data_IF_511029565954
#
_entry.id   IF_511029565954
#
_cell.length_a   1.000
_cell.length_b   1.000
_cell.length_c   1.000
_cell.angle_alpha   90.00
_cell.angle_beta   90.00
_cell.angle_gamma   90.00
#
_symmetry.space_group_name_H-M   'P 1'
#
loop_
_entity.id
_entity.type
_entity.pdbx_description
1 polymer ?
#
# COMPACT_ATOMS: atom_id res chain seq x y z
N UNK A 1 2.66 -25.01 -1.01
CA UNK A 1 2.17 -23.61 -0.58
C UNK A 1 0.79 -23.38 -1.45
N UNK A 2 -0.12 -23.16 -0.24
CA UNK A 2 -1.37 -22.22 -0.14
C UNK A 2 -1.53 -21.41 -1.38
N UNK A 3 -2.22 -21.29 -2.81
CA UNK A 3 -1.87 -20.47 -3.62
C UNK A 3 -3.04 -19.44 -2.86
N UNK A 4 -1.83 -18.33 -2.79
CA UNK A 4 -2.91 -16.89 -2.77
C UNK A 4 -3.80 -16.45 -4.19
N UNK A 5 -4.89 -16.16 -4.21
CA UNK A 5 -6.21 -15.43 -4.87
C UNK A 5 -5.73 -14.15 -5.42
N UNK A 6 -5.90 -13.96 -6.18
CA UNK A 6 -5.70 -12.70 -7.18
C UNK A 6 -6.89 -12.59 -8.01
N UNK A 7 -6.96 -10.95 -8.92
CA UNK A 7 -7.87 -10.70 -9.99
C UNK A 7 -6.59 -10.56 -10.76
N UNK A 8 -7.62 -11.20 -11.92
CA UNK A 8 -6.72 -11.01 -13.25
C UNK A 8 -7.29 -10.75 -14.39
N UNK A 9 -7.15 -9.32 -14.70
CA UNK A 9 -7.67 -8.90 -15.85
C UNK A 9 -7.13 -8.25 -17.09
N UNK A 10 -7.45 -8.79 -18.22
CA UNK A 10 -6.71 -8.26 -19.60
C UNK A 10 -5.67 -9.24 -19.82
N UNK A 11 -4.96 -9.11 -21.22
CA UNK A 11 -4.11 -9.99 -21.98
C UNK A 11 -3.09 -9.35 -22.42
N UNK A 12 -2.45 -8.31 -21.63
CA UNK A 12 -0.88 -7.90 -22.40
C UNK A 12 0.26 -8.67 -21.97
N UNK A 13 1.13 -8.64 -22.24
CA UNK A 13 2.56 -8.99 -22.75
C UNK A 13 3.55 -8.14 -21.18
N UNK A 14 2.71 -7.04 -21.32
CA UNK A 14 3.02 -6.27 -19.79
C UNK A 14 1.83 -6.35 -18.96
N UNK A 15 2.61 -6.07 -17.40
CA UNK A 15 2.27 -6.53 -16.46
C UNK A 15 2.12 -5.13 -15.39
N UNK A 16 0.59 -4.87 -14.84
CA UNK A 16 0.34 -4.29 -13.91
C UNK A 16 -0.17 -4.88 -12.48
N UNK A 17 0.91 -4.80 -11.63
CA UNK A 17 0.70 -5.24 -9.90
C UNK A 17 0.03 -4.42 -9.12
N UNK A 18 -0.91 -4.38 -8.63
CA UNK A 18 -1.83 -3.26 -7.59
C UNK A 18 -1.96 -4.13 -6.31
N UNK A 19 -1.35 -3.45 -5.48
CA UNK A 19 -1.45 -4.29 -4.02
C UNK A 19 -2.32 -3.37 -3.10
N UNK A 20 -2.82 -3.77 -2.59
CA UNK A 20 -3.98 -3.36 -1.38
C UNK A 20 -2.90 -3.11 -0.02
N UNK A 21 -3.39 -2.16 0.18
CA UNK A 21 -3.53 -2.03 2.10
C UNK A 21 -3.20 -2.71 3.31
N UNK A 22 -3.21 -2.34 4.20
CA UNK A 22 -3.67 -2.87 5.29
C UNK A 22 -5.36 -3.20 5.84
N UNK A 23 -5.69 -4.02 6.09
CA UNK A 23 -6.49 -5.08 6.36
C UNK A 23 -8.01 -4.26 4.83
N UNK A 24 -6.81 -4.38 3.86
CA UNK A 24 -8.19 -3.74 2.74
C UNK A 24 -8.07 -4.91 1.59
N UNK A 25 -8.45 -4.84 0.00
CA UNK A 25 -8.76 -5.42 -0.65
C UNK A 25 -8.45 -4.90 -2.14
N UNK A 26 -8.47 -6.09 -3.02
CA UNK A 26 -8.60 -5.21 -4.76
C UNK A 26 -9.32 -5.23 -4.94
N UNK A 27 -10.72 -4.52 -4.49
CA UNK A 27 -11.65 -3.63 -4.75
C UNK A 27 -11.82 -2.67 -4.39
N UNK A 28 -10.12 -2.05 -3.73
CA UNK A 28 -9.60 -0.85 -3.68
C UNK A 28 -9.07 -0.09 -4.81
N UNK A 29 -9.18 -1.21 -6.03
CA UNK A 29 -8.39 -0.50 -7.17
C UNK A 29 -9.30 -1.52 -8.13
N UNK A 30 -10.64 -1.15 -8.15
CA UNK A 30 -11.46 -1.27 -8.89
C UNK A 30 -11.53 -0.38 -10.14
N UNK A 31 -11.65 0.84 -9.99
CA UNK A 31 -11.36 1.76 -10.87
C UNK A 31 -10.16 1.62 -11.89
N UNK A 32 -8.85 1.46 -11.18
CA UNK A 32 -7.71 1.09 -12.32
C UNK A 32 -7.44 -0.61 -12.73
N UNK A 33 -8.65 -1.18 -12.09
CA UNK A 33 -8.09 -2.14 -12.80
C UNK A 33 -8.75 -2.03 -14.15
N UNK A 34 -10.27 -1.63 -13.78
CA UNK A 34 -11.51 -2.08 -15.10
C UNK A 34 -10.92 -0.81 -16.26
N UNK A 35 -10.02 0.46 -15.67
CA UNK A 35 -9.30 0.79 -16.74
C UNK A 35 -7.72 0.74 -17.83
N UNK A 36 -7.14 0.03 -16.68
CA UNK A 36 -5.59 -0.37 -17.25
C UNK A 36 -5.99 -2.19 -17.71
N UNK A 37 -6.65 -2.95 -17.60
CA UNK A 37 -7.17 -4.22 -18.48
C UNK A 37 -7.18 -3.96 -19.83
N UNK A 38 -7.34 -2.94 -20.55
CA UNK A 38 -7.08 -2.85 -22.06
C UNK A 38 -5.97 -2.52 -22.60
N UNK A 39 -5.09 -2.41 -21.66
CA UNK A 39 -3.66 -2.13 -22.00
C UNK A 39 -2.32 -2.93 -21.22
N UNK A 40 -2.88 -3.39 -20.15
CA UNK A 40 -1.76 -4.59 -19.43
C UNK A 40 -2.70 -6.07 -18.88
N UNK A 41 -2.12 -6.86 -18.16
CA UNK A 41 -2.54 -7.90 -17.96
C UNK A 41 -2.39 -7.13 -16.32
N UNK A 42 -3.39 -7.17 -15.68
CA UNK A 42 -3.72 -6.45 -13.99
C UNK A 42 -3.71 -7.28 -13.46
N UNK A 43 -2.89 -7.53 -12.57
CA UNK A 43 -3.02 -8.59 -11.43
C UNK A 43 -3.26 -7.59 -10.00
N UNK A 44 -3.89 -7.83 -9.21
CA UNK A 44 -4.47 -7.38 -8.09
C UNK A 44 -4.73 -8.50 -7.12
N UNK A 45 -3.67 -8.86 -6.10
CA UNK A 45 -3.48 -10.15 -5.26
C UNK A 45 -4.30 -9.46 -4.11
N UNK A 46 -5.34 -10.68 -3.37
CA UNK A 46 -5.48 -10.80 -2.35
C UNK A 46 -4.52 -11.07 -1.13
N UNK A 47 -3.80 -10.27 -0.53
CA UNK A 47 -2.83 -10.37 0.21
C UNK A 47 -3.60 -11.62 1.28
N UNK A 48 -2.30 -12.61 1.68
CA UNK A 48 -2.51 -13.55 2.90
C UNK A 48 -3.15 -12.97 3.56
N UNK A 49 -3.91 -13.59 5.20
CA UNK A 49 -5.05 -13.53 5.80
C UNK A 49 -6.13 -12.35 5.28
N UNK A 50 -5.85 -12.15 4.26
CA UNK A 50 -7.16 -11.15 3.68
C UNK A 50 -7.96 -11.40 3.04
N UNK A 51 -8.34 -13.18 2.49
CA UNK A 51 -8.79 -13.69 1.84
C UNK A 51 -9.82 -14.84 3.13
N UNK A 52 -9.94 -14.61 4.39
CA UNK A 52 -11.05 -15.48 5.10
C UNK A 52 -10.52 -16.96 5.29
N UNK A 53 -9.21 -17.13 4.69
CA UNK A 53 -8.49 -17.88 4.98
C UNK A 53 -7.55 -18.34 6.48
N UNK A 54 -7.71 -19.43 7.17
CA UNK A 54 -6.46 -19.35 8.30
C UNK A 54 -5.73 -19.73 7.85
N UNK A 55 -4.48 -18.48 7.74
CA UNK A 55 -2.52 -18.80 8.24
C UNK A 55 -2.41 -19.28 9.66
N UNK A 56 -2.95 -19.85 10.74
CA UNK A 56 -2.48 -20.13 11.75
C UNK A 56 -1.01 -20.58 11.68
N UNK A 57 0.24 -20.34 11.79
CA UNK A 57 1.48 -20.92 11.71
C UNK A 57 2.28 -20.32 10.86
N UNK A 58 1.89 -19.43 9.78
CA UNK A 58 2.25 -18.72 8.66
C UNK A 58 2.68 -17.32 9.04
N UNK A 59 3.80 -17.17 8.87
CA UNK A 59 4.27 -16.06 8.82
C UNK A 59 3.83 -14.61 8.17
N UNK A 60 3.01 -13.25 9.37
CA UNK A 60 2.31 -12.61 8.29
C UNK A 60 3.66 -11.05 8.75
N UNK A 61 4.22 -10.94 7.61
CA UNK A 61 5.22 -10.05 7.19
C UNK A 61 5.25 -9.60 5.87
N UNK A 62 5.65 -8.32 5.66
CA UNK A 62 5.69 -7.46 4.50
C UNK A 62 6.85 -7.77 3.93
N UNK A 63 7.50 -8.98 3.82
CA UNK A 63 8.67 -9.56 3.21
C UNK A 63 8.02 -11.34 2.65
N UNK A 64 7.03 -11.79 3.21
CA UNK A 64 6.35 -12.77 3.28
C UNK A 64 4.97 -12.59 2.19
N UNK A 65 4.83 -11.16 2.72
CA UNK A 65 3.58 -10.92 1.31
C UNK A 65 4.20 -10.80 0.26
N UNK A 66 5.42 -9.99 -0.05
CA UNK A 66 6.00 -9.93 -0.97
C UNK A 66 5.97 -10.92 -2.16
N UNK A 67 6.89 -11.87 -1.20
CA UNK A 67 6.91 -13.24 -2.00
C UNK A 67 6.24 -14.05 -2.65
N UNK A 68 4.86 -13.57 -1.81
CA UNK A 68 3.81 -14.60 -2.25
C UNK A 68 3.20 -13.29 -3.55
N UNK A 69 3.47 -12.12 -3.62
CA UNK A 69 3.21 -11.49 -5.15
C UNK A 69 4.36 -11.56 -5.82
N UNK A 70 5.27 -12.25 -5.59
CA UNK A 70 6.79 -12.20 -6.88
C UNK A 70 6.48 -14.17 -6.89
N UNK A 71 5.78 -14.84 -6.54
CA UNK A 71 5.41 -16.13 -6.72
C UNK A 71 4.16 -16.19 -7.54
N UNK A 72 3.32 -14.74 -7.65
CA UNK A 72 1.82 -14.85 -8.84
C UNK A 72 2.57 -14.66 -9.76
N UNK A 73 3.42 -13.46 -9.78
CA UNK A 73 4.05 -12.89 -11.16
C UNK A 73 5.02 -13.86 -11.66
N UNK A 74 5.70 -15.03 -11.18
CA UNK A 74 6.55 -16.00 -11.73
C UNK A 74 5.65 -16.98 -12.25
N UNK A 75 4.44 -16.87 -12.03
CA UNK A 75 3.34 -17.75 -13.19
C UNK A 75 3.71 -17.94 -14.38
N UNK A 76 3.48 -16.59 -15.36
CA UNK A 76 3.38 -16.09 -16.72
C UNK A 76 5.18 -15.30 -16.80
N UNK A 77 5.47 -15.20 -17.81
CA UNK A 77 6.42 -14.25 -18.41
C UNK A 77 6.15 -13.02 -19.00
N UNK A 78 6.28 -12.01 -18.10
CA UNK A 78 5.68 -10.86 -18.70
C UNK A 78 6.90 -9.86 -19.50
N UNK A 79 7.13 -8.45 -20.03
CA UNK A 79 7.75 -8.16 -20.63
C UNK A 79 8.52 -6.85 -19.52
N UNK A 80 7.73 -6.32 -19.25
CA UNK A 80 7.87 -5.20 -18.31
C UNK A 80 6.48 -4.93 -17.33
N UNK A 81 7.03 -4.98 -15.99
CA UNK A 81 6.15 -5.21 -14.75
C UNK A 81 5.95 -3.53 -14.04
N UNK A 82 5.18 -3.46 -14.01
CA UNK A 82 4.66 -1.92 -13.21
C UNK A 82 4.19 -2.28 -12.09
N UNK A 83 4.85 -1.80 -11.10
CA UNK A 83 3.80 -1.91 -9.48
C UNK A 83 3.48 -0.74 -8.94
N UNK A 84 2.06 -0.96 -8.54
CA UNK A 84 1.52 0.44 -7.94
C UNK A 84 1.22 -0.32 -6.42
N UNK A 85 1.29 0.24 -5.30
CA UNK A 85 1.20 0.10 -4.09
C UNK A 85 0.89 0.77 -3.40
N UNK A 86 -0.73 0.60 -2.71
CA UNK A 86 -1.49 1.58 -1.79
C UNK A 86 -1.31 1.34 -0.30
N UNK A 87 -0.67 2.90 0.55
CA UNK A 87 -0.61 2.80 1.98
C UNK A 87 0.57 1.65 2.30
N UNK A 88 0.04 0.19 3.26
CA UNK A 88 1.13 -0.54 3.22
C UNK A 88 1.61 -1.38 2.22
N UNK A 89 0.56 -1.81 1.08
CA UNK A 89 1.05 -2.10 -0.17
C UNK A 89 2.30 -1.34 -0.84
N UNK A 90 2.77 -0.19 -0.59
CA UNK A 90 3.74 0.80 -1.14
C UNK A 90 5.12 0.17 -0.28
N UNK A 91 4.94 -0.52 0.90
CA UNK A 91 6.29 -1.51 1.33
C UNK A 91 6.49 -2.69 0.46
N UNK A 92 5.50 -3.23 0.01
CA UNK A 92 5.47 -4.50 -0.43
C UNK A 92 5.91 -4.22 -1.93
N UNK A 93 5.58 -3.34 -1.98
CA UNK A 93 5.56 -2.87 -3.77
C UNK A 93 7.65 -2.57 -3.65
N UNK A 94 8.06 -1.67 -3.05
CA UNK A 94 9.38 -1.55 -3.03
C UNK A 94 10.12 -2.74 -2.53
N UNK A 95 9.54 -3.57 -1.48
CA UNK A 95 10.11 -5.08 -1.58
C UNK A 95 9.90 -6.51 -2.72
N UNK A 96 8.92 -5.99 -3.63
CA UNK A 96 8.67 -7.08 -4.65
C UNK A 96 9.63 -6.56 -5.81
N UNK A 97 10.07 -4.94 -6.23
CA UNK A 97 10.59 -4.60 -7.40
C UNK A 97 11.96 -4.91 -6.96
N UNK A 98 12.66 -4.81 -5.43
CA UNK A 98 14.08 -5.65 -5.21
C UNK A 98 14.21 -7.12 -5.59
N UNK A 99 12.87 -7.79 -5.60
CA UNK A 99 13.15 -9.33 -6.13
C UNK A 99 12.70 -9.61 -7.73
N UNK A 100 12.62 -8.81 -8.54
CA UNK A 100 12.24 -9.05 -10.20
C UNK A 100 13.32 -8.52 -10.82
N UNK A 101 13.23 -8.84 -12.33
CA UNK A 101 14.70 -8.18 -12.95
C UNK A 101 13.97 -7.47 -13.73
N UNK A 102 12.83 -7.39 -14.10
CA UNK A 102 11.63 -6.58 -15.24
C UNK A 102 10.27 -5.48 -14.55
N UNK A 103 11.33 -5.34 -13.19
CA UNK A 103 10.61 -4.37 -13.31
C UNK A 103 10.96 -2.69 -13.63
N UNK A 104 9.70 -2.09 -14.18
CA UNK A 104 10.36 -0.82 -15.10
C UNK A 104 9.51 0.57 -14.14
N UNK A 105 8.91 0.17 -13.47
CA UNK A 105 8.61 1.76 -12.74
C UNK A 105 7.44 1.61 -11.54
N UNK A 106 7.61 2.75 -10.20
CA UNK A 106 6.60 1.86 -9.01
C UNK A 106 5.71 3.19 -9.00
N UNK A 107 4.83 2.91 -8.45
CA UNK A 107 3.42 4.03 -8.47
C UNK A 107 3.44 4.03 -6.65
N UNK A 108 3.56 4.78 -5.41
CA UNK A 108 3.68 4.45 -4.28
C UNK A 108 2.03 5.81 -3.98
N UNK A 109 1.39 4.96 -3.35
CA UNK A 109 0.21 5.93 -3.50
C UNK A 109 -0.53 5.69 -2.06
N UNK A 110 -0.07 7.14 -1.57
CA UNK A 110 -0.45 7.55 0.16
C UNK A 110 0.33 6.68 1.02
N UNK A 111 1.31 6.24 0.93
CA UNK A 111 2.20 5.61 1.15
C UNK A 111 2.66 6.50 3.19
N UNK A 112 2.84 5.83 4.09
CA UNK A 112 3.93 5.89 4.89
C UNK A 112 5.21 5.48 5.53
N UNK A 113 5.53 6.40 6.71
CA UNK A 113 6.79 5.46 7.84
C UNK A 113 6.49 5.70 8.99
N UNK A 114 6.34 4.53 9.23
CA UNK A 114 5.93 4.99 10.94
C UNK A 114 7.23 4.88 11.72
N UNK A 115 8.32 4.32 11.47
CA UNK A 115 9.80 5.02 12.48
C UNK A 115 11.07 4.67 11.51
N UNK A 116 12.00 4.86 12.00
CA UNK A 116 13.18 4.73 11.63
C UNK A 116 13.76 3.83 13.00
N UNK A 117 15.29 3.66 12.71
CA UNK A 117 15.41 2.53 13.44
C UNK A 117 15.75 3.46 15.26
N UNK A 118 16.09 4.47 15.12
CA UNK A 118 15.97 5.44 16.40
C UNK A 118 14.81 5.55 17.00
N UNK A 119 13.72 5.62 16.42
CA UNK A 119 12.58 5.70 16.64
C UNK A 119 11.76 4.28 16.65
N UNK A 120 12.35 3.47 16.36
CA UNK A 120 11.36 1.65 16.37
C UNK A 120 10.46 1.41 18.06
N UNK A 121 11.26 1.49 18.83
CA UNK A 121 11.00 1.40 20.45
C UNK A 121 10.01 1.85 20.78
N UNK A 122 10.00 3.33 20.33
CA UNK A 122 9.24 4.35 20.87
C UNK A 122 7.99 4.21 20.00
N UNK A 123 8.06 4.19 18.67
CA UNK A 123 6.35 3.52 18.00
C UNK A 123 6.35 2.67 18.41
N UNK A 124 6.75 1.32 18.52
CA UNK A 124 6.26 0.05 18.94
C UNK A 124 5.47 -0.02 20.34
N UNK A 125 5.98 0.95 21.19
CA UNK A 125 5.44 1.22 22.76
C UNK A 125 4.24 2.19 22.71
N UNK A 126 4.33 3.19 21.61
CA UNK A 126 3.02 3.73 21.27
C UNK A 126 2.10 3.17 21.22
N UNK A 127 2.15 2.42 19.80
CA UNK A 127 1.69 1.27 18.96
C UNK A 127 0.72 -0.09 20.39
N UNK A 128 1.56 -0.36 21.25
CA UNK A 128 1.00 -1.69 21.85
C UNK A 128 0.17 -0.52 23.38
N UNK A 129 0.55 0.33 24.24
CA UNK A 129 -0.33 1.29 24.69
C UNK A 129 -1.12 1.49 24.29
N UNK A 130 -1.58 1.97 22.99
CA UNK A 130 -3.00 2.30 22.60
C UNK A 130 -3.58 1.18 22.89
N UNK A 131 -3.14 -0.29 22.53
CA UNK A 131 -4.29 -1.32 22.47
C UNK A 131 -4.45 -1.76 24.35
N UNK A 132 -3.56 -1.27 24.64
CA UNK A 132 -3.84 -1.93 26.54
C UNK A 132 -4.82 -0.59 27.28
N UNK A 133 -4.65 0.81 26.33
CA UNK A 133 -5.95 1.81 26.70
C UNK A 133 -7.17 1.97 26.10
N UNK A 134 -7.56 0.91 25.25
CA UNK A 134 -8.48 0.33 24.27
C UNK A 134 -8.40 -1.25 24.04
N UNK A 135 -9.36 -1.69 22.86
CA UNK A 135 -8.87 -2.89 22.11
C UNK A 135 -8.39 -2.74 21.23
N UNK A 136 -7.55 -3.52 20.57
CA UNK A 136 -7.49 -3.81 19.16
C UNK A 136 -8.38 -3.56 18.28
N UNK A 137 -9.45 -3.94 18.39
CA UNK A 137 -10.41 -3.46 17.56
C UNK A 137 -10.86 -2.25 17.38
N UNK A 138 -11.25 -1.48 18.65
CA UNK A 138 -11.28 -0.19 18.37
C UNK A 138 -10.46 0.78 18.10
N UNK A 139 -9.11 0.01 18.02
CA UNK A 139 -7.83 1.08 17.73
C UNK A 139 -7.73 0.65 16.10
N UNK A 140 -8.14 -0.10 15.66
CA UNK A 140 -8.45 -0.42 14.07
C UNK A 140 -9.84 0.35 13.56
N UNK A 141 -11.23 0.30 14.43
CA UNK A 141 -11.64 0.72 13.74
C UNK A 141 -11.70 2.49 13.32
N UNK A 142 -11.11 2.78 14.73
CA UNK A 142 -10.83 4.45 14.89
C UNK A 142 -9.88 5.29 13.39
N UNK A 143 -8.95 4.13 13.64
CA UNK A 143 -7.74 4.26 11.97
C UNK A 143 -8.51 4.54 10.72
N UNK A 144 -9.40 3.20 10.47
CA UNK A 144 -9.94 3.05 9.34
C UNK A 144 -10.93 4.22 9.18
N UNK A 145 -11.85 4.80 10.52
CA UNK A 145 -12.75 5.33 10.22
C UNK A 145 -12.14 7.39 10.15
N UNK A 146 -10.76 7.04 10.41
CA UNK A 146 -10.17 8.61 10.17
C UNK A 146 -9.66 8.93 8.30
N UNK A 147 -10.12 7.68 7.38
CA UNK A 147 -9.13 7.81 6.17
C UNK A 147 -10.51 8.29 5.37
N UNK A 148 -11.33 9.11 5.68
CA UNK A 148 -12.52 9.52 4.89
C UNK A 148 -12.48 10.91 5.37
N UNK A 149 -12.58 12.15 4.69
CA UNK A 149 -12.88 13.28 4.95
C UNK A 149 -14.26 13.84 4.80
N UNK A 150 -14.74 13.53 3.13
CA UNK A 150 -16.17 13.50 2.80
C UNK A 150 -17.29 12.71 3.13
N UNK A 151 -18.67 13.26 3.27
CA UNK A 151 -19.45 12.27 3.41
C UNK A 151 -19.90 11.37 2.19
N UNK A 152 -19.52 12.05 1.27
CA UNK A 152 -19.54 11.50 -0.13
C UNK A 152 -19.14 9.92 0.07
N UNK A 153 -18.39 9.72 0.69
CA UNK A 153 -17.62 8.17 0.46
C UNK A 153 -18.16 7.29 2.23
N UNK A 154 -19.41 7.87 2.57
CA UNK A 154 -19.70 7.31 4.10
C UNK A 154 -19.84 5.66 3.56
N UNK A 155 -20.60 5.56 2.53
CA UNK A 155 -21.02 3.80 1.93
C UNK A 155 -19.22 3.41 1.62
N UNK A 156 -18.46 3.87 1.30
CA UNK A 156 -17.09 3.41 1.12
C UNK A 156 -16.43 3.06 2.48
N UNK A 157 -16.32 4.21 3.26
CA UNK A 157 -15.81 4.21 4.95
C UNK A 157 -16.25 2.62 5.39
N UNK A 158 -17.50 2.84 5.48
CA UNK A 158 -17.95 1.40 6.04
C UNK A 158 -18.13 0.22 5.89
N UNK A 159 -17.91 -0.06 3.73
CA UNK A 159 -17.11 -1.46 3.61
C UNK A 159 -15.84 -0.85 4.22
N UNK A 160 -15.09 -0.77 4.11
CA UNK A 160 -13.71 -0.51 4.47
C UNK A 160 -13.58 -0.80 5.60
N UNK A 161 -14.29 0.13 6.45
CA UNK A 161 -14.69 -0.80 7.87
C UNK A 161 -14.76 -1.68 8.25
N UNK A 162 -16.02 -2.27 7.92
CA UNK A 162 -16.22 -3.95 7.89
C UNK A 162 -15.10 -4.72 7.85
N UNK A 163 -14.78 -4.49 6.14
CA UNK A 163 -13.75 -5.91 5.93
C UNK A 163 -12.31 -5.59 6.71
N UNK A 164 -12.35 -4.22 7.20
CA UNK A 164 -11.09 -4.45 8.14
C UNK A 164 -11.28 -5.27 9.49
N UNK A 165 -12.51 -5.27 10.25
CA UNK A 165 -12.69 -5.73 11.44
C UNK A 165 -13.47 -6.73 11.49
N UNK A 166 -13.28 -7.45 10.07
CA UNK A 166 -13.25 -9.02 9.92
C UNK A 166 -12.28 -10.21 9.47
N UNK A 167 -10.83 -9.01 9.36
CA UNK A 167 -9.79 -9.69 9.79
C UNK A 167 -9.08 -10.16 10.67
N UNK A 168 -9.02 -11.51 11.13
CA UNK A 168 -8.86 -11.84 12.46
C UNK A 168 -7.49 -11.14 12.92
N UNK A 169 -7.53 -10.65 14.11
CA UNK A 169 -6.47 -10.08 15.29
C UNK A 169 -5.28 -10.20 15.18
N UNK A 170 -5.23 -11.94 15.18
CA UNK A 170 -4.37 -12.94 15.14
C UNK A 170 -3.26 -12.97 14.24
N UNK A 171 -3.94 -12.02 12.83
CA UNK A 171 -3.34 -12.24 11.36
C UNK A 171 -3.62 -10.43 11.04
N UNK A 172 -3.61 -9.92 11.97
CA UNK A 172 -3.48 -8.53 11.47
C UNK A 172 -2.49 -7.40 12.31
N UNK A 173 -3.20 -8.09 13.31
CA UNK A 173 -1.61 -7.39 14.76
C UNK A 173 -0.56 -7.95 14.68
N UNK A 174 0.12 -9.53 14.39
CA UNK A 174 1.77 -9.01 13.71
C UNK A 174 1.64 -8.64 12.85
N UNK A 175 0.82 -8.04 11.69
CA UNK A 175 1.46 -7.55 10.84
C UNK A 175 1.37 -6.21 10.75
N UNK A 176 0.79 -5.51 11.58
CA UNK A 176 1.07 -3.88 11.89
C UNK A 176 2.19 -3.97 12.59
N UNK A 177 2.53 -5.13 13.62
CA UNK A 177 3.95 -5.01 14.61
C UNK A 177 4.79 -4.95 13.26
N UNK A 178 4.94 -5.98 12.67
CA UNK A 178 5.76 -6.06 11.38
C UNK A 178 6.34 -4.98 10.06
N UNK A 179 5.15 -4.11 9.92
CA UNK A 179 5.28 -2.93 9.11
C UNK A 179 6.09 -1.80 10.11
N UNK A 180 5.81 -1.84 11.20
CA UNK A 180 6.25 -0.92 12.21
C UNK A 180 8.40 -1.12 12.31
N UNK A 181 8.21 -2.37 12.30
CA UNK A 181 9.72 -3.00 12.47
C UNK A 181 10.01 -3.27 10.71
N UNK A 182 9.55 -3.15 9.69
CA UNK A 182 9.67 -2.95 8.31
C UNK A 182 10.42 -1.98 7.91
N UNK A 183 9.78 -1.05 8.22
CA UNK A 183 10.14 0.77 8.21
C UNK A 183 11.18 1.25 8.85
N UNK A 184 11.41 0.36 9.74
CA UNK A 184 13.14 0.95 11.07
C UNK A 184 14.28 -0.11 10.09
N UNK A 185 14.00 -1.29 9.51
CA UNK A 185 15.25 -1.80 9.56
C UNK A 185 15.34 -2.53 7.85
N UNK A 186 14.08 -2.71 7.48
CA UNK A 186 14.54 -3.00 5.94
C UNK A 186 14.23 -1.41 4.56
N UNK A 187 13.25 -0.57 5.06
CA UNK A 187 12.66 0.18 4.16
C UNK A 187 13.95 0.93 3.66
N UNK A 188 14.88 1.50 4.24
CA UNK A 188 16.15 2.11 3.63
C UNK A 188 16.59 1.58 2.55
N UNK A 189 17.05 0.36 3.06
CA UNK A 189 18.14 -0.57 2.22
C UNK A 189 17.63 -1.06 0.92
N UNK A 190 16.20 -1.65 1.06
CA UNK A 190 15.61 -1.56 -0.06
C UNK A 190 15.10 -0.29 -1.09
N UNK A 191 14.97 0.75 -0.48
CA UNK A 191 15.08 2.19 -1.62
C UNK A 191 16.44 2.14 -2.06
N UNK A 192 17.57 2.37 -1.20
CA UNK A 192 18.86 2.25 -1.87
C UNK A 192 19.37 1.57 -2.94
N UNK A 193 18.79 0.32 -3.18
CA UNK A 193 19.27 -0.48 -3.92
C UNK A 193 18.47 -0.73 -5.30
N UNK A 194 17.52 0.32 -5.29
CA UNK A 194 16.48 0.55 -6.69
C UNK A 194 16.94 1.68 -7.60
N UNK A 195 16.50 1.77 -8.77
CA UNK A 195 17.27 2.15 -9.58
C UNK A 195 16.07 2.89 -11.05
N UNK A 196 15.01 2.55 -10.26
CA UNK A 196 13.35 2.98 -11.18
C UNK A 196 13.07 3.76 -10.88
N UNK A 197 12.34 4.52 -11.56
CA UNK A 197 11.15 6.06 -11.95
C UNK A 197 10.46 5.51 -10.84
N UNK A 198 9.82 6.47 -10.13
CA UNK A 198 9.02 6.39 -8.69
C UNK A 198 7.60 7.63 -9.35
N UNK A 199 6.57 7.34 -8.93
CA UNK A 199 5.66 8.04 -8.96
C UNK A 199 4.60 7.90 -7.67
N UNK A 200 5.19 9.25 -7.17
CA UNK A 200 3.77 9.10 -5.82
C UNK A 200 2.69 9.84 -6.24
N UNK A 201 1.68 9.68 -5.63
CA UNK A 201 0.28 9.85 -5.52
C UNK A 201 0.32 10.02 -4.01
N UNK A 202 -0.17 11.28 -3.31
CA UNK A 202 -0.68 11.34 -2.00
C UNK A 202 -1.17 12.39 -1.51
N UNK A 203 -2.23 11.77 -0.81
CA UNK A 203 -3.43 13.09 0.09
C UNK A 203 -3.57 13.15 1.31
N UNK A 204 -2.64 12.46 2.43
CA UNK A 204 -2.67 12.50 3.76
C UNK A 204 -1.68 12.50 3.81
N UNK A 205 -1.36 12.98 5.37
CA UNK A 205 -0.01 13.23 5.98
C UNK A 205 -0.81 12.34 7.94
N UNK A 206 0.36 11.95 8.86
CA UNK A 206 0.22 11.06 10.11
C UNK A 206 1.08 12.27 10.82
N UNK A 207 0.30 12.20 12.09
CA UNK A 207 0.71 13.04 13.17
C UNK A 207 1.56 12.12 14.02
N UNK A 208 2.30 13.05 15.21
CA UNK A 208 3.31 12.10 16.17
C UNK A 208 2.19 11.25 16.78
N UNK A 209 0.87 11.21 16.86
CA UNK A 209 -0.09 9.98 17.08
C UNK A 209 -0.78 9.29 16.65
N UNK A 210 -0.24 9.12 15.11
CA UNK A 210 -0.56 8.72 14.01
C UNK A 210 -1.81 8.57 13.81
N UNK A 211 -2.95 9.78 14.13
CA UNK A 211 -3.70 10.18 13.75
C UNK A 211 -3.42 10.64 12.18
N UNK A 212 -4.78 10.61 11.24
CA UNK A 212 -4.39 11.01 9.66
C UNK A 212 -5.38 12.30 9.64
N UNK A 213 -4.89 13.27 8.41
CA UNK A 213 -5.46 14.38 8.47
C UNK A 213 -5.31 14.49 6.77
N UNK A 214 -6.06 15.29 6.04
CA UNK A 214 -5.99 15.59 4.32
C UNK A 214 -4.47 16.43 4.49
N UNK A 215 -4.08 16.60 3.49
CA UNK A 215 -2.63 17.34 3.22
C UNK A 215 -3.31 18.91 2.70
N UNK A 216 -2.64 19.55 3.20
CA UNK A 216 -3.04 21.14 2.36
C UNK A 216 -1.49 21.78 1.95
N UNK A 217 -1.70 22.85 0.73
CA UNK A 217 -0.48 23.30 -0.19
C UNK A 217 0.71 23.03 0.50
N UNK A 218 0.91 23.98 1.67
CA UNK A 218 1.92 24.28 2.59
C UNK A 218 2.68 23.29 3.32
N UNK A 219 1.93 21.89 3.35
CA UNK A 219 2.38 21.11 4.09
C UNK A 219 3.45 20.34 3.83
N UNK A 220 4.72 20.20 4.69
CA UNK A 220 5.66 19.20 4.84
C UNK A 220 5.10 17.53 4.85
N UNK A 221 5.70 16.76 3.85
CA UNK A 221 5.13 15.30 3.98
C UNK A 221 6.33 15.13 4.41
N UNK A 222 6.85 14.33 5.43
CA UNK A 222 7.88 13.66 5.59
C UNK A 222 8.03 12.41 4.91
N UNK A 223 7.01 11.45 4.65
CA UNK A 223 6.92 10.48 3.68
C UNK A 223 7.54 10.93 2.41
N UNK A 224 7.34 11.86 1.97
CA UNK A 224 7.76 12.20 0.54
C UNK A 224 9.21 12.47 0.35
N UNK A 225 9.63 13.70 1.39
CA UNK A 225 10.92 13.70 1.85
C UNK A 225 11.83 12.97 1.92
N UNK A 226 11.86 11.69 2.65
CA UNK A 226 11.85 10.23 3.12
C UNK A 226 12.40 9.57 1.50
N UNK A 227 11.63 9.76 1.05
CA UNK A 227 11.43 9.35 -0.62
C UNK A 227 12.79 9.64 -1.38
N UNK A 228 12.42 11.23 -2.15
CA UNK A 228 13.16 12.03 -2.49
C UNK A 228 14.40 12.05 -2.31
N UNK A 229 15.14 11.24 -0.89
CA UNK A 229 16.04 11.40 -0.13
C UNK A 229 17.32 10.39 -0.89
N UNK A 230 16.53 9.60 -1.75
CA UNK A 230 17.14 8.24 -2.43
C UNK A 230 16.96 8.39 -3.76
N UNK A 231 17.55 9.50 -4.75
CA UNK A 231 17.85 9.57 -6.12
C UNK A 231 17.17 9.12 -7.18
N UNK A 232 15.69 9.37 -7.23
CA UNK A 232 15.36 8.42 -7.86
C UNK A 232 14.25 9.93 -9.35
N UNK A 233 14.14 9.18 -10.46
CA UNK A 233 13.31 10.27 -11.10
C UNK A 233 12.26 10.55 -10.31
N UNK A 234 12.17 11.23 -9.98
CA UNK A 234 10.42 11.08 -8.74
C UNK A 234 8.89 11.94 -9.53
N UNK A 235 8.46 12.14 -9.56
CA UNK A 235 6.57 12.34 -10.11
C UNK A 235 6.28 12.62 -8.74
N UNK A 236 5.72 13.54 -8.51
CA UNK A 236 4.95 13.69 -7.32
C UNK A 236 3.66 14.53 -7.47
N UNK A 237 2.50 13.91 -7.09
CA UNK A 237 1.01 14.51 -7.42
C UNK A 237 0.52 14.77 -5.93
N UNK A 238 -0.43 15.99 -5.96
CA UNK A 238 -0.87 15.83 -4.65
C UNK A 238 -2.23 16.11 -4.70
N UNK A 239 -3.05 15.17 -3.38
CA UNK A 239 -4.43 15.58 -3.95
C UNK A 239 -4.91 15.72 -2.14
N UNK A 240 -4.55 17.08 -2.52
CA UNK A 240 -5.30 17.94 -1.22
C UNK A 240 -6.85 17.86 -0.68
N UNK A 241 -6.93 17.73 0.22
CA UNK A 241 -8.31 17.60 0.48
C UNK A 241 -9.10 16.46 0.63
N UNK A 242 -8.52 15.56 -0.23
CA UNK A 242 -8.67 13.83 0.08
C UNK A 242 -8.22 13.04 0.84
N UNK A 243 -9.29 11.98 0.65
CA UNK A 243 -8.78 10.93 2.16
C UNK A 243 -7.88 9.77 1.42
N UNK A 244 -7.41 9.50 1.93
CA UNK A 244 -6.47 8.20 2.23
C UNK A 244 -6.58 6.83 0.55
N UNK A 245 -8.04 6.61 0.20
CA UNK A 245 -8.61 6.15 -0.70
C UNK A 245 -8.85 6.63 -1.96
N UNK A 246 -7.75 7.41 -2.36
CA UNK A 246 -7.63 8.07 -3.40
C UNK A 246 -7.74 7.43 -4.62
N UNK A 247 -7.74 6.38 -4.53
CA UNK A 247 -7.77 5.35 -5.61
C UNK A 247 -9.81 4.87 -6.13
N UNK A 248 -9.86 5.89 -4.83
CA UNK A 248 -11.67 4.87 -4.83
C UNK A 248 -12.22 6.39 -4.88
N UNK A 249 -11.64 7.57 -4.18
CA UNK A 249 -11.94 9.00 -4.25
C UNK A 249 -11.72 10.07 -5.57
N UNK A 250 -10.88 9.90 -6.38
CA UNK A 250 -10.77 9.92 -7.50
C UNK A 250 -10.00 9.30 -8.46
N UNK A 251 -10.87 8.24 -8.90
CA UNK A 251 -10.47 7.12 -9.75
C UNK A 251 -9.83 7.90 -10.89
N UNK A 252 -10.55 8.19 -11.81
CA UNK A 252 -10.75 9.06 -13.17
C UNK A 252 -8.90 9.73 -12.93
N UNK A 253 -8.88 10.73 -12.42
CA UNK A 253 -7.48 11.33 -12.12
C UNK A 253 -6.49 10.57 -12.01
N UNK A 254 -6.61 9.48 -11.09
CA UNK A 254 -5.59 8.74 -10.74
C UNK A 254 -5.00 7.99 -11.98
N UNK A 255 -6.26 7.37 -12.50
CA UNK A 255 -5.84 6.79 -13.89
C UNK A 255 -5.08 7.08 -14.76
N UNK A 256 -5.43 8.62 -14.54
CA UNK A 256 -4.93 9.48 -16.08
C UNK A 256 -3.34 10.17 -15.57
N UNK A 257 -3.15 10.16 -14.54
CA UNK A 257 -2.08 10.83 -13.80
C UNK A 257 -0.73 9.11 -14.24
N UNK A 258 -1.41 7.70 -13.69
CA UNK A 258 -0.57 6.81 -14.05
C UNK A 258 -0.20 6.78 -15.69
N UNK A 259 -1.85 6.55 -16.48
CA UNK A 259 -1.50 6.66 -17.86
C UNK A 259 -0.11 7.72 -18.10
N UNK A 260 -0.39 8.90 -17.95
CA UNK A 260 0.91 9.77 -18.83
C UNK A 260 2.12 9.37 -18.17
N UNK A 261 2.39 8.59 -16.96
CA UNK A 261 3.41 8.95 -16.19
C UNK A 261 4.05 7.46 -16.79
N UNK A 262 3.26 6.86 -16.92
CA UNK A 262 3.68 5.33 -17.87
C UNK A 262 3.81 5.68 -19.11
N UNK A 263 3.43 6.60 -19.75
CA UNK A 263 3.76 6.98 -21.05
C UNK A 263 5.37 7.55 -21.44
N UNK A 264 5.26 8.10 -19.88
CA UNK A 264 6.73 8.78 -20.20
C UNK A 264 7.91 8.16 -19.95
N UNK A 265 7.48 6.94 -19.45
CA UNK A 265 9.07 5.36 -19.13
C UNK A 265 9.87 5.09 -20.21
#
# INVERSE_FOLDING_TARGET
>A
MDEIKYIEEGNSSDCLLLIHGFCSGPEDWIGQINFFSNQFTVIAPILRGHDGLNYNNRPMSIEQLSNDCVNILNKKKYNKIIIAGHSMGTRLAIDVANKIKNCFGLVLVDGSRFSNYETYFKTLETFENSILQDTYSSVLKNMFSSMFFSKDFDKHKSRVIERAMNIPENLSLPLRRNAIWYDSHCVEKNLSNLRLPVLILHSTKLDEKMERSPILKKDQIFYIDFIKSYNFKIRIELFEGTGHYITIEKPEIVNDIISEWIYEL
#
